data_IF_177245509427
#
_entry.id   IF_177245509427
#
_cell.length_a   1.000
_cell.length_b   1.000
_cell.length_c   1.000
_cell.angle_alpha   90.00
_cell.angle_beta   90.00
_cell.angle_gamma   90.00
#
_symmetry.space_group_name_H-M   'P 1'
#
loop_
_entity.id
_entity.type
_entity.pdbx_description
1 polymer ?
#
# COMPACT_ATOMS: atom_id res chain seq x y z
N UNK A 1 2.63 -17.03 -31.54
CA UNK A 1 3.51 -16.53 -30.50
C UNK A 1 3.11 -15.51 -28.92
N UNK A 2 2.30 -15.97 -28.51
CA UNK A 2 1.35 -14.74 -27.94
C UNK A 2 2.06 -15.57 -25.97
N UNK A 3 3.38 -14.90 -25.84
CA UNK A 3 3.98 -15.72 -24.06
C UNK A 3 3.04 -14.91 -23.44
N UNK A 4 1.66 -15.09 -22.88
CA UNK A 4 0.97 -14.79 -21.85
C UNK A 4 2.17 -15.15 -20.55
N UNK A 5 2.96 -14.69 -20.02
CA UNK A 5 3.84 -15.13 -18.99
C UNK A 5 2.57 -14.80 -17.90
N UNK A 6 2.18 -15.87 -17.23
CA UNK A 6 1.23 -15.88 -16.35
C UNK A 6 2.12 -15.30 -15.12
N UNK A 7 1.79 -13.76 -14.66
CA UNK A 7 2.96 -13.23 -13.65
C UNK A 7 2.08 -13.51 -12.46
N UNK A 8 2.86 -14.03 -11.86
CA UNK A 8 1.97 -14.79 -10.65
C UNK A 8 2.17 -13.48 -9.49
N UNK A 9 0.49 -13.07 -9.07
CA UNK A 9 0.14 -11.59 -8.22
C UNK A 9 1.05 -12.01 -7.21
N UNK A 10 1.23 -12.66 -6.10
CA UNK A 10 2.14 -13.11 -5.40
C UNK A 10 3.72 -12.51 -5.47
N UNK A 11 4.48 -12.63 -6.63
CA UNK A 11 5.85 -12.31 -7.04
C UNK A 11 5.55 -10.76 -7.28
N UNK A 12 4.52 -10.32 -7.51
CA UNK A 12 4.05 -8.83 -6.90
C UNK A 12 4.11 -8.33 -6.55
N UNK A 13 3.52 -8.84 -5.13
CA UNK A 13 3.13 -8.45 -3.86
C UNK A 13 4.52 -8.38 -3.37
N UNK A 14 5.38 -9.63 -3.74
CA UNK A 14 6.95 -9.76 -2.75
C UNK A 14 7.69 -8.80 -3.43
N UNK A 15 7.71 -8.31 -4.47
CA UNK A 15 8.44 -7.29 -4.83
C UNK A 15 7.81 -5.74 -4.41
N UNK A 16 6.59 -5.92 -4.26
CA UNK A 16 6.36 -4.43 -3.31
C UNK A 16 6.91 -4.03 -2.05
N UNK A 17 6.74 -5.22 -1.34
CA UNK A 17 7.47 -5.14 -0.03
C UNK A 17 9.26 -5.56 -0.13
N UNK A 18 9.99 -5.42 -1.30
CA UNK A 18 11.18 -5.92 -1.55
C UNK A 18 11.88 -4.14 -1.28
N UNK A 19 12.34 -4.01 0.38
CA UNK A 19 12.99 -2.73 0.75
C UNK A 19 12.27 -2.02 2.17
N UNK A 20 11.28 -2.56 2.18
CA UNK A 20 10.32 -2.01 3.33
C UNK A 20 10.91 -2.51 4.96
N UNK A 21 11.08 -2.04 5.73
CA UNK A 21 11.46 -2.68 6.86
C UNK A 21 10.26 -3.83 7.67
N UNK A 22 10.28 -5.02 7.77
CA UNK A 22 9.63 -6.16 9.09
C UNK A 22 9.25 -5.11 9.67
N UNK A 23 9.68 -4.16 10.60
CA UNK A 23 9.86 -4.26 11.83
C UNK A 23 8.83 -3.12 11.96
N UNK A 24 8.69 -2.01 10.69
CA UNK A 24 7.85 -0.94 10.97
C UNK A 24 6.86 -1.25 10.12
N UNK A 25 6.88 -2.30 9.44
CA UNK A 25 5.12 -2.46 8.67
C UNK A 25 4.48 -3.64 10.01
N UNK A 26 5.23 -4.45 10.76
CA UNK A 26 4.29 -4.64 11.75
C UNK A 26 3.97 -3.72 12.85
N UNK A 27 4.78 -2.75 13.23
CA UNK A 27 4.07 -1.70 14.30
C UNK A 27 3.05 -0.83 13.04
N UNK A 28 2.67 -1.12 11.99
CA UNK A 28 1.91 0.12 11.24
C UNK A 28 0.61 -0.80 11.53
N UNK A 29 0.83 -2.18 10.79
CA UNK A 29 -0.41 -3.66 11.22
C UNK A 29 -0.86 -3.26 12.45
N UNK A 30 -0.12 -2.94 13.43
CA UNK A 30 -0.61 -3.01 15.09
C UNK A 30 -0.96 -2.09 15.12
N UNK A 31 -0.83 -0.74 15.10
CA UNK A 31 -1.53 0.71 14.70
C UNK A 31 -2.97 0.41 14.39
N UNK A 32 -3.29 -0.10 13.06
CA UNK A 32 -4.56 -0.56 12.79
C UNK A 32 -5.24 -1.12 12.91
N UNK A 33 -4.31 -2.32 13.44
CA UNK A 33 -5.56 -3.22 14.42
C UNK A 33 -6.43 -2.99 15.75
N UNK A 34 -5.50 -1.88 16.31
CA UNK A 34 -5.64 -0.98 17.88
C UNK A 34 -6.84 0.36 17.02
N UNK A 35 -7.30 0.30 16.37
CA UNK A 35 -8.24 1.67 15.53
C UNK A 35 -7.48 2.74 15.45
N UNK A 36 -5.68 2.88 15.53
CA UNK A 36 -5.45 4.07 15.78
C UNK A 36 -5.70 4.71 14.58
N UNK A 37 -5.40 6.21 14.45
CA UNK A 37 -5.25 6.93 13.06
C UNK A 37 -3.93 7.28 13.04
N UNK A 38 -3.58 7.07 11.38
CA UNK A 38 -2.56 6.82 10.67
C UNK A 38 -2.02 8.65 10.27
N UNK A 39 -1.59 9.52 10.82
CA UNK A 39 -1.36 11.10 10.33
C UNK A 39 -0.28 11.17 9.01
N UNK A 40 -0.04 11.84 8.64
CA UNK A 40 0.12 12.62 7.04
C UNK A 40 1.73 12.27 7.45
N UNK A 41 2.21 12.47 8.91
CA UNK A 41 3.90 12.35 9.11
C UNK A 41 4.61 11.50 9.78
N UNK A 42 3.13 10.35 9.96
CA UNK A 42 3.44 9.08 10.36
C UNK A 42 3.97 8.41 9.18
N UNK A 43 5.12 7.28 9.85
CA UNK A 43 5.77 6.07 8.98
C UNK A 43 4.41 4.73 7.96
N UNK A 44 4.50 5.14 7.01
CA UNK A 44 3.64 3.93 6.37
C UNK A 44 4.05 3.79 5.53
N UNK A 45 3.61 1.92 4.82
CA UNK A 45 4.31 1.56 3.71
C UNK A 45 3.92 2.50 2.19
N UNK A 46 4.92 2.40 1.35
CA UNK A 46 4.78 3.61 0.05
C UNK A 46 3.65 2.81 -0.87
N UNK A 47 3.51 1.91 -0.78
CA UNK A 47 2.49 1.64 -2.02
C UNK A 47 1.31 1.78 -1.11
N UNK A 48 0.91 1.39 0.32
CA UNK A 48 0.06 2.45 1.28
C UNK A 48 -0.35 3.51 0.85
N UNK A 49 0.82 4.17 0.94
CA UNK A 49 0.32 5.75 0.63
C UNK A 49 -0.46 6.42 -0.79
N UNK A 50 0.58 5.63 -1.98
CA UNK A 50 0.18 5.61 -3.45
C UNK A 50 -1.69 5.49 -3.28
N UNK A 51 -1.83 4.45 -2.44
CA UNK A 51 -3.10 3.81 -3.29
C UNK A 51 -3.68 4.97 -2.14
N UNK A 52 -3.63 5.28 -1.19
CA UNK A 52 -4.65 6.49 -0.69
C UNK A 52 -4.69 7.77 -1.12
N UNK A 53 -3.56 8.41 -1.49
CA UNK A 53 -3.86 9.43 -2.76
C UNK A 53 -4.37 9.45 -4.05
N UNK A 54 -4.65 7.87 -4.76
CA UNK A 54 -5.05 7.55 -5.40
C UNK A 54 -6.59 7.74 -5.16
N UNK A 55 -7.10 7.09 -3.93
CA UNK A 55 -8.31 7.00 -3.21
C UNK A 55 -9.11 8.71 -3.76
N UNK A 56 -8.26 9.33 -2.31
CA UNK A 56 -8.73 10.92 -2.47
C UNK A 56 -8.58 11.59 -3.64
N UNK A 57 -8.17 11.54 -4.33
CA UNK A 57 -8.10 12.17 -6.01
C UNK A 57 -9.42 11.76 -6.14
N UNK A 58 -9.48 10.42 -6.65
CA UNK A 58 -11.01 9.29 -7.65
C UNK A 58 -12.11 10.10 -6.55
N UNK A 59 -11.89 10.40 -5.40
CA UNK A 59 -13.05 10.89 -4.45
C UNK A 59 -13.20 11.95 -4.68
N UNK A 60 -12.03 13.19 -4.69
CA UNK A 60 -11.99 14.25 -5.23
C UNK A 60 -13.23 14.60 -6.64
N UNK A 61 -12.62 14.01 -7.60
CA UNK A 61 -13.37 14.22 -9.11
C UNK A 61 -14.74 13.66 -9.16
N UNK A 62 -14.93 12.97 -8.25
CA UNK A 62 -16.28 12.19 -8.20
C UNK A 62 -17.21 13.34 -7.87
N UNK A 63 -16.64 14.03 -6.55
CA UNK A 63 -17.42 15.19 -5.66
C UNK A 63 -17.97 16.47 -7.15
N UNK A 64 -17.07 16.28 -8.07
CA UNK A 64 -17.85 17.58 -8.85
C UNK A 64 -18.58 16.90 -10.30
#
# INVERSE_FOLDING_TARGET
MYGNAYIDPNDKAAKMLEGEDPVKLAEFEARIARGEKIEPKDWMPAEYRKQLVRMIEQHAHSEI
#
